data_IF_884277764155
#
_entry.id   IF_884277764155
#
_cell.length_a   1.000
_cell.length_b   1.000
_cell.length_c   1.000
_cell.angle_alpha   90.00
_cell.angle_beta   90.00
_cell.angle_gamma   90.00
#
_symmetry.space_group_name_H-M   'P 1'
#
loop_
_entity.id
_entity.type
_entity.pdbx_description
1 polymer ?
#
# COMPACT_ATOMS: atom_id res chain seq x y z
N UNK A 1 -22.67 10.83 -42.01
CA UNK A 1 -22.57 9.43 -41.74
C UNK A 1 -21.14 8.98 -41.01
N UNK A 2 -20.47 8.99 -40.01
CA UNK A 2 -19.10 9.00 -39.47
C UNK A 2 -19.84 8.01 -38.02
N UNK A 3 -19.29 6.89 -37.90
CA UNK A 3 -19.41 6.08 -37.05
C UNK A 3 -18.52 6.04 -35.91
N UNK A 4 -18.19 6.93 -34.92
CA UNK A 4 -17.51 6.97 -33.80
C UNK A 4 -17.72 5.40 -32.86
N UNK A 5 -16.02 4.86 -33.61
CA UNK A 5 -16.26 3.61 -32.49
C UNK A 5 -15.95 4.19 -30.91
N UNK A 6 -17.08 3.94 -30.43
CA UNK A 6 -16.70 3.79 -28.82
C UNK A 6 -16.04 2.63 -28.17
N UNK A 7 -14.40 2.54 -28.19
CA UNK A 7 -13.50 1.45 -27.29
C UNK A 7 -14.67 1.31 -25.94
N UNK A 8 -15.60 0.75 -25.34
CA UNK A 8 -16.28 0.27 -24.31
C UNK A 8 -14.95 -0.06 -23.33
N UNK A 9 -14.91 0.61 -22.45
CA UNK A 9 -13.77 0.57 -21.18
C UNK A 9 -14.20 -0.59 -20.25
N UNK A 10 -13.91 -1.47 -20.32
CA UNK A 10 -14.94 -2.70 -19.95
C UNK A 10 -13.93 -2.05 -18.01
N UNK A 11 -15.47 -1.28 -17.40
CA UNK A 11 -15.37 -1.02 -15.79
C UNK A 11 -15.51 -2.82 -15.52
N UNK A 12 -14.68 -3.24 -15.11
CA UNK A 12 -14.42 -4.63 -14.12
C UNK A 12 -14.69 -3.46 -12.60
N UNK A 13 -16.09 -3.87 -12.21
CA UNK A 13 -16.47 -3.69 -10.89
C UNK A 13 -15.71 -4.47 -9.85
N UNK A 14 -14.40 -3.57 -9.61
CA UNK A 14 -13.54 -4.45 -8.24
C UNK A 14 -14.57 -3.99 -7.39
N UNK A 15 -15.99 -4.96 -6.75
CA UNK A 15 -16.17 -5.51 -5.41
C UNK A 15 -15.20 -5.62 -5.07
N UNK A 16 -15.06 -4.73 -3.36
CA UNK A 16 -13.90 -5.49 -2.50
C UNK A 16 -13.57 -6.78 -2.70
N UNK A 17 -12.46 -7.31 -3.24
CA UNK A 17 -11.21 -8.22 -2.89
C UNK A 17 -10.94 -8.23 -1.70
N UNK A 18 -11.21 -8.21 -1.14
CA UNK A 18 -11.35 -9.30 0.06
C UNK A 18 -11.29 -10.70 -0.70
N UNK A 19 -10.05 -11.74 -0.30
CA UNK A 19 -10.59 -12.90 -1.29
C UNK A 19 -11.74 -13.35 -0.61
N UNK A 20 -12.50 -13.71 -1.62
CA UNK A 20 -13.85 -14.46 -1.10
C UNK A 20 -13.63 -15.69 -1.54
N UNK A 21 -13.53 -16.61 -0.72
CA UNK A 21 -14.03 -18.23 -0.70
C UNK A 21 -15.27 -18.74 -0.13
N UNK A 22 -16.23 -19.07 -0.88
CA UNK A 22 -17.16 -20.04 -0.71
C UNK A 22 -16.36 -21.23 0.25
N UNK A 23 -16.95 -21.64 1.04
CA UNK A 23 -16.67 -22.86 1.59
C UNK A 23 -18.31 -23.76 1.33
N UNK A 24 -18.09 -25.33 0.72
CA UNK A 24 -19.52 -25.97 1.14
C UNK A 24 -19.52 -26.60 2.61
N UNK A 25 -20.78 -25.80 2.81
CA UNK A 25 -21.22 -26.22 4.73
C UNK A 25 -21.62 -28.13 4.62
N UNK A 26 -21.00 -28.33 5.65
CA UNK A 26 -21.30 -29.90 6.26
C UNK A 26 -22.53 -29.09 7.35
N UNK A 27 -23.54 -30.29 7.05
CA UNK A 27 -24.56 -30.08 7.52
C UNK A 27 -24.96 -30.38 8.94
N UNK A 28 -25.22 -29.49 9.76
CA UNK A 28 -26.36 -29.76 10.37
C UNK A 28 -27.78 -29.10 10.60
N UNK A 29 -28.71 -30.05 11.05
CA UNK A 29 -29.98 -30.18 11.47
C UNK A 29 -30.15 -29.65 12.68
N UNK A 30 -31.01 -28.01 12.76
CA UNK A 30 -32.55 -28.57 12.91
C UNK A 30 -33.11 -26.93 13.96
N UNK A 31 -34.61 -26.98 12.84
CA UNK A 31 -35.77 -26.08 13.50
C UNK A 31 -35.37 -24.89 14.46
N UNK A 32 -36.36 -23.65 13.21
CA UNK A 32 -37.58 -22.79 13.41
C UNK A 32 -37.96 -22.13 14.66
N UNK A 33 -38.16 -20.93 14.74
CA UNK A 33 -38.78 -20.24 14.49
C UNK A 33 -38.64 -18.64 14.18
N UNK A 34 -39.17 -17.82 13.49
CA UNK A 34 -39.42 -16.50 12.96
C UNK A 34 -40.05 -15.39 14.08
N UNK A 35 -39.38 -14.08 14.80
CA UNK A 35 -40.16 -13.25 14.75
C UNK A 35 -39.42 -11.41 13.73
N UNK A 36 -39.65 -11.03 13.42
CA UNK A 36 -39.55 -9.53 12.81
C UNK A 36 -38.75 -8.48 13.07
N UNK A 37 -38.32 -7.94 12.26
CA UNK A 37 -37.80 -6.53 11.90
C UNK A 37 -36.58 -5.29 12.22
N UNK A 38 -35.33 -5.76 11.12
CA UNK A 38 -34.71 -4.68 10.98
C UNK A 38 -33.57 -4.77 9.65
N UNK A 39 -33.84 -3.99 8.85
CA UNK A 39 -32.72 -4.35 7.62
C UNK A 39 -31.33 -4.46 8.27
N UNK A 40 -31.22 -5.56 8.59
CA UNK A 40 -29.37 -5.68 8.67
C UNK A 40 -28.88 -6.28 7.28
N UNK A 41 -28.05 -5.91 6.55
CA UNK A 41 -27.18 -6.13 5.75
C UNK A 41 -26.52 -7.34 6.40
N UNK A 42 -26.95 -8.51 6.25
CA UNK A 42 -26.26 -9.80 7.11
C UNK A 42 -25.08 -10.08 6.05
N UNK A 43 -23.82 -9.36 6.28
CA UNK A 43 -22.89 -9.63 6.25
C UNK A 43 -22.80 -11.43 6.84
N UNK A 44 -22.65 -12.43 5.60
CA UNK A 44 -22.85 -13.86 5.90
C UNK A 44 -21.70 -13.78 6.94
N UNK A 45 -22.02 -14.98 7.90
CA UNK A 45 -20.68 -15.30 9.10
C UNK A 45 -19.75 -15.98 8.96
N UNK A 46 -19.02 -16.57 7.59
CA UNK A 46 -18.13 -17.33 7.33
C UNK A 46 -16.93 -16.52 6.36
N UNK A 47 -16.79 -15.48 6.36
CA UNK A 47 -15.62 -14.69 5.20
C UNK A 47 -14.45 -14.38 6.02
N UNK A 48 -13.41 -15.70 5.89
CA UNK A 48 -12.06 -15.45 6.12
C UNK A 48 -11.34 -13.95 5.22
N UNK A 49 -11.00 -12.98 6.32
CA UNK A 49 -10.46 -11.57 5.73
C UNK A 49 -8.89 -11.95 6.08
N UNK A 50 -8.38 -12.53 5.08
CA UNK A 50 -6.41 -12.94 5.50
C UNK A 50 -5.55 -11.89 5.79
N UNK A 51 -6.08 -11.09 5.90
CA UNK A 51 -5.30 -9.66 6.37
C UNK A 51 -5.00 -9.87 7.60
N UNK A 52 -5.90 -9.95 8.42
CA UNK A 52 -6.16 -10.80 9.88
C UNK A 52 -5.19 -11.72 10.34
N UNK A 53 -5.03 -12.83 9.28
CA UNK A 53 -3.93 -13.87 9.83
C UNK A 53 -2.75 -13.74 9.97
N UNK A 54 -1.58 -14.50 10.44
CA UNK A 54 -0.20 -14.58 10.59
C UNK A 54 0.22 -15.33 9.37
N UNK A 55 1.39 -14.89 9.03
CA UNK A 55 1.88 -15.37 7.54
C UNK A 55 1.57 -17.19 7.60
N UNK A 56 2.48 -17.94 9.12
CA UNK A 56 1.71 -19.19 9.50
C UNK A 56 0.68 -19.86 9.11
N UNK A 57 -0.14 -19.25 9.53
CA UNK A 57 -1.81 -19.38 9.18
C UNK A 57 -2.18 -19.09 8.08
N UNK A 58 -1.64 -18.13 7.17
CA UNK A 58 -2.19 -17.90 5.54
C UNK A 58 -1.35 -19.38 5.32
N UNK A 59 -0.19 -19.78 5.15
CA UNK A 59 0.50 -20.86 4.82
C UNK A 59 -0.06 -21.82 4.93
N UNK A 60 -0.46 -22.63 6.21
CA UNK A 60 -1.78 -23.97 6.28
C UNK A 60 -3.22 -23.78 5.32
N UNK A 61 -2.86 -22.62 6.04
CA UNK A 61 -4.26 -22.55 4.61
C UNK A 61 -4.60 -22.91 3.47
N UNK A 62 -3.48 -21.94 3.00
CA UNK A 62 -2.85 -22.21 1.43
C UNK A 62 -2.36 -23.77 0.97
N UNK A 63 -2.18 -25.00 1.97
CA UNK A 63 -2.07 -26.36 1.70
C UNK A 63 -3.33 -26.83 1.94
N UNK A 64 -4.67 -26.28 2.22
CA UNK A 64 -6.10 -26.83 2.01
C UNK A 64 -7.43 -26.27 1.37
N UNK A 65 -6.53 -24.92 1.08
CA UNK A 65 -7.71 -23.91 0.10
C UNK A 65 -6.92 -23.38 -0.85
N UNK A 66 -6.93 -23.67 -2.14
CA UNK A 66 -6.53 -23.52 -3.58
C UNK A 66 -7.02 -21.70 -3.64
N UNK A 67 -8.33 -21.53 -3.84
CA UNK A 67 -8.06 -20.27 -3.59
C UNK A 67 -6.97 -19.18 -3.11
N UNK A 68 -6.64 -19.75 -1.84
CA UNK A 68 -6.21 -18.66 -0.82
C UNK A 68 -4.72 -19.21 -1.13
N UNK A 69 -4.56 -20.44 -1.86
CA UNK A 69 -3.12 -20.82 -2.41
C UNK A 69 -2.72 -19.83 -3.42
N UNK A 70 -3.54 -19.68 -4.13
CA UNK A 70 -3.48 -18.77 -5.87
C UNK A 70 -3.75 -17.16 -5.52
N UNK A 71 -4.08 -16.70 -4.38
CA UNK A 71 -4.16 -15.75 -3.83
C UNK A 71 -2.13 -15.42 -3.72
N UNK A 72 -2.36 -16.27 -2.55
CA UNK A 72 -0.35 -16.45 -2.07
C UNK A 72 0.89 -16.35 -3.42
N UNK A 73 0.20 -17.51 -4.23
CA UNK A 73 1.20 -17.73 -5.40
C UNK A 73 0.92 -16.34 -6.76
N UNK A 74 -0.06 -15.90 -6.47
CA UNK A 74 -0.13 -14.17 -6.89
C UNK A 74 0.62 -12.74 -5.98
N UNK A 75 0.07 -12.88 -5.18
CA UNK A 75 0.73 -11.62 -4.45
C UNK A 75 2.34 -12.01 -4.16
N UNK A 76 2.95 -13.06 -3.87
CA UNK A 76 4.16 -13.64 -4.13
C UNK A 76 5.25 -13.06 -5.49
N UNK A 77 4.50 -12.95 -6.61
CA UNK A 77 5.64 -12.26 -7.96
C UNK A 77 5.46 -10.61 -7.59
N UNK A 78 6.82 -10.53 -8.16
CA UNK A 78 7.12 -9.07 -8.21
C UNK A 78 6.07 -8.93 -9.88
N UNK A 79 5.30 -7.55 -9.43
CA UNK A 79 4.76 -6.96 -10.69
C UNK A 79 5.92 -5.85 -11.38
N UNK A 80 5.48 -5.51 -12.60
CA UNK A 80 5.98 -4.51 -13.20
C UNK A 80 5.28 -3.31 -12.23
N UNK A 81 6.18 -1.87 -12.09
CA UNK A 81 6.06 -0.81 -11.57
C UNK A 81 6.00 0.60 -12.54
N UNK A 82 5.51 1.75 -12.41
CA UNK A 82 5.83 2.62 -13.16
C UNK A 82 7.28 3.11 -12.07
N UNK A 83 8.04 3.54 -13.22
CA UNK A 83 9.60 4.50 -12.61
C UNK A 83 9.63 5.67 -13.43
N UNK A 84 9.81 6.53 -12.92
CA UNK A 84 9.64 8.30 -12.77
C UNK A 84 11.51 8.86 -13.08
N UNK A 85 12.33 8.38 -12.92
CA UNK A 85 13.12 8.63 -12.70
C UNK A 85 14.82 8.13 -12.92
N UNK A 86 15.83 8.19 -13.39
CA UNK A 86 16.93 7.11 -13.19
C UNK A 86 17.18 6.87 -11.88
N UNK A 87 17.03 8.19 -10.81
CA UNK A 87 17.43 7.98 -9.54
C UNK A 87 16.79 6.94 -8.82
N UNK A 88 15.30 6.50 -9.12
CA UNK A 88 15.13 5.20 -8.75
C UNK A 88 15.39 4.01 -9.55
N UNK A 89 15.78 3.98 -10.22
CA UNK A 89 16.56 2.88 -11.56
C UNK A 89 17.72 2.42 -10.35
N UNK A 90 18.38 3.33 -10.29
CA UNK A 90 20.12 3.42 -9.33
C UNK A 90 19.91 2.89 -7.82
N UNK A 91 18.16 3.16 -7.23
CA UNK A 91 18.21 2.61 -5.82
C UNK A 91 17.20 1.02 -5.81
N UNK A 92 17.06 0.70 -7.36
CA UNK A 92 16.40 -0.81 -7.10
C UNK A 92 17.22 -1.82 -6.02
N UNK A 93 16.53 -3.03 -6.01
CA UNK A 93 17.40 -3.88 -4.72
C UNK A 93 18.22 -4.60 -5.95
N UNK A 94 19.66 -4.93 -5.37
CA UNK A 94 20.01 -5.79 -5.75
C UNK A 94 19.93 -6.95 -6.68
N UNK A 95 18.99 -7.89 -6.25
CA UNK A 95 17.87 -8.89 -6.73
C UNK A 95 16.63 -8.81 -7.34
N UNK A 96 16.19 -7.29 -7.85
CA UNK A 96 14.94 -7.25 -8.97
C UNK A 96 14.98 -7.80 -10.19
N UNK A 97 14.01 -8.25 -10.91
CA UNK A 97 13.73 -8.88 -11.86
C UNK A 97 14.91 -8.00 -13.03
N UNK A 98 15.77 -8.15 -13.64
CA UNK A 98 16.13 -7.48 -14.81
C UNK A 98 15.31 -7.54 -15.78
N UNK A 99 14.44 -8.63 -16.55
CA UNK A 99 13.04 -8.41 -17.00
C UNK A 99 11.90 -7.35 -16.63
N UNK A 100 11.80 -7.17 -15.74
CA UNK A 100 11.33 -5.99 -15.20
C UNK A 100 11.67 -4.47 -15.29
N UNK A 101 12.91 -4.59 -14.75
CA UNK A 101 13.80 -3.04 -14.57
C UNK A 101 13.89 -2.76 -16.20
N UNK A 102 14.38 -3.69 -17.19
CA UNK A 102 14.15 -3.40 -18.73
C UNK A 102 13.18 -2.87 -19.53
N UNK A 103 11.82 -3.35 -18.78
CA UNK A 103 10.91 -2.55 -19.10
C UNK A 103 10.05 -1.54 -18.76
N UNK A 104 10.37 -1.48 -17.17
CA UNK A 104 10.11 0.32 -16.63
C UNK A 104 11.40 0.70 -17.42
N UNK A 105 12.11 0.86 -17.78
CA UNK A 105 13.08 1.77 -18.37
C UNK A 105 12.55 2.42 -19.88
N UNK A 106 12.26 0.91 -20.27
CA UNK A 106 11.88 1.06 -22.28
C UNK A 106 10.29 2.30 -21.69
N UNK A 107 9.39 1.92 -20.54
CA UNK A 107 7.80 2.56 -20.26
C UNK A 107 8.40 4.20 -19.66
N UNK A 108 9.89 4.47 -19.02
CA UNK A 108 9.72 5.69 -18.50
C UNK A 108 10.48 7.10 -19.26
N UNK A 109 11.28 6.09 -21.04
CA UNK A 109 11.59 7.00 -21.71
C UNK A 109 10.91 6.91 -22.92
N UNK A 110 10.10 5.94 -22.99
CA UNK A 110 8.98 6.54 -23.52
C UNK A 110 7.95 7.50 -23.25
N UNK A 111 8.14 7.49 -22.05
CA UNK A 111 6.36 8.63 -21.09
C UNK A 111 7.79 9.98 -21.45
N UNK A 112 8.92 10.00 -21.09
CA UNK A 112 9.58 11.28 -21.37
C UNK A 112 9.53 11.78 -22.80
N UNK A 113 9.55 10.67 -23.79
CA UNK A 113 9.64 11.60 -24.96
C UNK A 113 7.94 12.16 -25.59
N UNK A 114 6.84 11.62 -24.78
CA UNK A 114 5.67 11.48 -24.72
C UNK A 114 5.22 13.09 -24.27
N UNK A 115 6.06 13.65 -23.06
CA UNK A 115 5.74 14.52 -22.50
C UNK A 115 6.32 15.59 -22.28
N UNK A 116 7.02 16.20 -23.73
CA UNK A 116 8.45 17.02 -23.80
C UNK A 116 7.78 18.56 -23.48
N UNK A 117 6.59 18.79 -22.82
CA UNK A 117 6.25 19.87 -22.70
C UNK A 117 6.68 20.58 -21.32
N UNK A 118 7.84 21.14 -21.36
CA UNK A 118 8.18 21.60 -20.14
C UNK A 118 7.74 21.80 -18.89
N UNK A 119 7.05 21.22 -18.24
CA UNK A 119 6.44 21.57 -16.43
C UNK A 119 7.62 22.25 -16.20
N UNK A 120 7.54 23.80 -15.97
CA UNK A 120 7.40 24.70 -14.93
C UNK A 120 8.36 24.32 -13.52
N UNK A 121 7.62 23.60 -12.72
CA UNK A 121 7.51 23.17 -11.57
C UNK A 121 8.89 22.12 -11.43
N UNK A 122 9.02 22.15 -10.54
CA UNK A 122 10.80 21.51 -9.82
C UNK A 122 10.19 20.51 -9.00
N UNK A 123 10.45 18.99 -10.00
CA UNK A 123 10.57 17.66 -8.57
C UNK A 123 10.75 17.88 -7.46
N UNK A 124 10.33 17.53 -6.44
CA UNK A 124 10.76 16.95 -5.41
C UNK A 124 11.08 15.68 -4.65
N UNK A 125 11.87 15.61 -5.03
CA UNK A 125 12.97 14.34 -4.11
C UNK A 125 12.77 13.82 -3.06
N UNK A 126 11.96 12.68 -2.11
CA UNK A 126 11.98 12.50 -1.00
C UNK A 126 12.73 10.92 -1.09
N UNK A 127 14.03 11.13 -0.41
CA UNK A 127 14.67 10.04 0.12
C UNK A 127 14.11 9.32 1.26
N UNK A 128 13.61 7.77 0.66
CA UNK A 128 12.89 6.98 1.68
C UNK A 128 13.95 5.67 2.27
N UNK A 129 14.01 5.41 3.55
CA UNK A 129 14.06 4.39 4.30
C UNK A 129 12.89 3.33 4.24
N UNK A 130 13.38 2.42 3.85
CA UNK A 130 12.41 1.12 3.95
C UNK A 130 13.17 -0.04 5.17
N UNK A 131 11.88 -0.15 6.35
CA UNK A 131 12.67 -0.94 7.08
C UNK A 131 11.50 -1.91 7.12
N UNK A 132 12.07 -3.23 7.46
CA UNK A 132 10.95 -4.26 7.05
C UNK A 132 11.22 -5.67 8.37
N UNK A 133 10.41 -5.51 9.43
CA UNK A 133 10.41 -6.58 10.33
C UNK A 133 10.40 -7.99 10.12
N UNK A 134 10.64 -8.91 10.54
CA UNK A 134 10.60 -10.48 10.66
C UNK A 134 9.75 -11.19 10.16
N UNK A 135 8.73 -10.81 10.23
CA UNK A 135 7.23 -11.52 10.04
C UNK A 135 7.01 -11.21 7.93
N UNK A 136 7.52 -9.76 7.60
CA UNK A 136 7.17 -8.97 6.29
C UNK A 136 8.16 -9.89 5.30
N UNK A 137 9.53 -10.21 5.92
CA UNK A 137 10.66 -10.63 5.51
C UNK A 137 10.85 -12.17 5.36
N UNK A 138 9.96 -12.68 6.30
CA UNK A 138 9.48 -14.24 6.57
C UNK A 138 8.14 -14.36 5.22
N UNK A 139 7.78 -13.64 5.07
CA UNK A 139 5.99 -13.79 4.38
C UNK A 139 6.69 -13.88 2.90
N UNK A 140 7.67 -12.96 2.54
CA UNK A 140 8.63 -12.72 0.98
C UNK A 140 9.44 -13.55 0.61
N UNK A 141 10.37 -13.31 1.58
CA UNK A 141 11.78 -14.64 1.57
C UNK A 141 12.42 -13.19 0.64
N UNK A 142 13.75 -13.62 -0.16
CA UNK A 142 14.36 -12.87 -0.62
C UNK A 142 14.09 -11.80 -1.68
N UNK A 143 12.36 -12.08 -2.03
CA UNK A 143 11.82 -11.13 -2.77
C UNK A 143 11.55 -9.78 -1.89
N UNK A 144 11.48 -9.61 -0.34
CA UNK A 144 10.84 -8.41 0.43
C UNK A 144 11.42 -6.82 0.10
N UNK A 145 12.76 -6.77 -0.39
CA UNK A 145 13.13 -5.63 -1.13
C UNK A 145 12.33 -4.84 -1.97
N UNK A 146 12.11 -5.86 -3.50
CA UNK A 146 11.40 -5.64 -4.39
C UNK A 146 9.97 -5.66 -4.07
N UNK A 147 9.15 -6.34 -3.08
CA UNK A 147 7.96 -6.32 -2.72
C UNK A 147 7.67 -4.85 -2.33
N UNK A 148 8.58 -4.27 -1.03
CA UNK A 148 7.96 -3.22 -0.29
C UNK A 148 8.55 -1.96 -0.97
N UNK A 149 10.03 -1.96 -2.26
CA UNK A 149 10.30 -1.08 -3.29
C UNK A 149 8.72 -1.23 -4.19
N UNK A 150 8.45 -1.72 -4.65
CA UNK A 150 7.28 -1.40 -5.59
C UNK A 150 6.10 -1.02 -4.69
N UNK A 151 5.62 -1.65 -3.44
CA UNK A 151 4.95 -0.80 -2.92
C UNK A 151 4.82 0.67 -2.77
N UNK A 152 6.02 1.31 -2.58
CA UNK A 152 6.52 2.57 -2.82
C UNK A 152 5.91 3.37 -3.71
N UNK A 153 6.79 2.86 -5.08
CA UNK A 153 6.32 3.10 -6.23
C UNK A 153 5.16 3.51 -6.83
N UNK A 154 4.48 2.30 -6.10
CA UNK A 154 2.40 2.49 -6.59
C UNK A 154 2.01 3.37 -5.80
N UNK A 155 2.36 3.37 -4.50
CA UNK A 155 2.06 4.67 -3.78
C UNK A 155 2.67 6.20 -4.17
N UNK A 156 3.65 6.70 -4.88
CA UNK A 156 4.75 7.63 -5.86
C UNK A 156 3.42 7.81 -6.53
N UNK A 157 2.71 7.10 -7.41
CA UNK A 157 2.47 7.29 -8.33
C UNK A 157 1.46 8.68 -8.61
N UNK A 158 0.70 8.85 -8.04
CA UNK A 158 -0.18 9.68 -7.70
C UNK A 158 0.41 10.99 -7.38
N UNK A 159 1.49 11.40 -5.97
CA UNK A 159 2.05 12.26 -5.92
C UNK A 159 3.24 12.78 -6.54
N UNK A 160 3.46 11.95 -7.80
CA UNK A 160 4.43 12.26 -8.95
C UNK A 160 3.63 12.86 -9.70
N UNK A 161 2.67 12.42 -10.24
CA UNK A 161 1.76 13.35 -11.26
C UNK A 161 1.07 14.20 -11.02
N UNK A 162 0.46 14.35 -9.86
CA UNK A 162 -0.62 15.46 -9.34
C UNK A 162 0.28 16.52 -8.66
N UNK A 163 1.18 16.20 -8.03
CA UNK A 163 2.02 16.90 -7.34
C UNK A 163 3.53 17.44 -7.50
N UNK A 164 3.92 16.29 -8.87
CA UNK A 164 5.39 16.89 -8.78
C UNK A 164 6.83 16.26 -7.89
N UNK A 165 6.20 15.30 -6.90
CA UNK A 165 6.95 14.66 -5.50
C UNK A 165 6.90 13.06 -5.65
N UNK A 166 9.07 13.15 -5.94
CA UNK A 166 8.94 12.07 -6.17
C UNK A 166 9.60 11.21 -5.15
N UNK A 167 8.87 9.69 -4.75
CA UNK A 167 9.77 8.95 -3.66
C UNK A 167 10.63 8.14 -3.92
N UNK A 168 11.97 8.03 -3.75
CA UNK A 168 12.99 7.67 -4.07
C UNK A 168 13.93 6.64 -2.90
N UNK A 169 13.44 5.66 -3.23
CA UNK A 169 14.26 4.33 -2.22
C UNK A 169 15.29 4.33 -1.89
N UNK A 170 16.01 5.14 -0.94
CA UNK A 170 17.40 5.43 -0.96
C UNK A 170 17.83 4.05 0.37
N UNK A 171 17.27 3.55 0.60
CA UNK A 171 18.09 2.37 1.78
C UNK A 171 16.80 1.70 2.65
N UNK A 172 17.39 0.41 2.50
CA UNK A 172 16.57 -0.91 3.24
C UNK A 172 17.31 -1.55 4.43
N UNK A 173 16.59 -1.49 5.72
CA UNK A 173 16.93 -2.19 7.09
C UNK A 173 15.99 -3.46 7.32
N UNK A 174 16.50 -4.13 7.70
CA UNK A 174 16.08 -5.29 8.54
C UNK A 174 15.77 -4.90 10.05
N UNK A 175 14.54 -5.01 10.53
CA UNK A 175 14.31 -4.93 12.01
C UNK A 175 14.01 -6.53 12.40
N UNK A 176 14.16 -6.56 13.59
CA UNK A 176 13.28 -8.03 14.33
C UNK A 176 12.49 -6.83 15.01
N UNK A 177 11.22 -7.23 15.25
CA UNK A 177 10.42 -6.28 16.00
C UNK A 177 9.92 -7.05 17.26
N UNK A 178 9.15 -6.80 17.83
CA UNK A 178 8.85 -7.34 19.33
C UNK A 178 7.36 -7.06 19.15
N UNK A 179 6.35 -8.53 20.04
CA UNK A 179 4.91 -8.84 19.98
C UNK A 179 4.24 -7.85 20.04
N UNK A 180 4.34 -6.68 20.19
CA UNK A 180 3.52 -5.56 20.75
C UNK A 180 2.18 -5.22 19.04
N UNK A 181 1.15 -5.40 19.57
CA UNK A 181 0.41 -5.13 19.14
C UNK A 181 -0.26 -3.81 18.75
N UNK A 182 -0.16 -3.03 19.52
CA UNK A 182 0.05 -1.68 19.23
C UNK A 182 0.91 -1.01 18.08
N UNK A 183 0.25 -0.06 16.81
CA UNK A 183 0.77 0.05 15.94
C UNK A 183 1.64 1.42 16.24
N UNK A 184 1.41 2.33 17.11
CA UNK A 184 2.16 3.14 17.74
C UNK A 184 3.27 2.54 18.40
N UNK A 185 3.10 2.05 19.19
CA UNK A 185 4.42 1.39 20.32
C UNK A 185 5.16 0.65 19.24
N UNK A 186 4.99 -0.48 18.11
CA UNK A 186 5.48 -1.03 17.03
C UNK A 186 6.44 0.12 16.13
N UNK A 187 6.01 0.90 15.42
CA UNK A 187 6.45 2.40 14.92
C UNK A 187 7.81 3.26 15.68
N UNK A 188 7.46 3.46 17.12
CA UNK A 188 8.33 3.97 17.86
C UNK A 188 9.81 3.55 17.82
N UNK A 189 9.07 2.24 18.13
CA UNK A 189 10.33 0.78 18.41
C UNK A 189 11.32 1.08 17.68
N UNK A 190 10.73 0.34 16.07
CA UNK A 190 11.43 0.54 14.49
C UNK A 190 12.20 1.82 14.89
N UNK A 191 11.64 2.98 14.64
CA UNK A 191 12.04 4.46 15.41
C UNK A 191 13.72 4.60 15.58
N UNK A 192 13.37 4.14 16.48
CA UNK A 192 14.69 3.80 17.76
C UNK A 192 15.54 3.44 17.64
N UNK A 193 15.34 2.18 17.32
CA UNK A 193 16.13 0.68 17.06
C UNK A 193 17.36 1.06 15.76
N UNK A 194 16.43 1.73 14.59
CA UNK A 194 17.16 1.57 13.16
C UNK A 194 17.90 3.14 13.51
N UNK A 195 17.82 3.87 14.92
CA UNK A 195 18.15 4.85 15.00
C UNK A 195 17.90 6.79 13.90
N UNK A 196 16.70 6.21 13.51
CA UNK A 196 15.60 7.10 12.88
C UNK A 196 15.94 8.38 13.69
N UNK A 197 15.39 8.50 14.98
CA UNK A 197 15.26 9.55 16.15
C UNK A 197 16.58 10.18 15.90
N UNK A 198 17.99 9.93 15.61
CA UNK A 198 18.79 10.01 15.71
C UNK A 198 19.44 10.96 14.48
N UNK A 199 19.50 9.87 13.31
CA UNK A 199 20.33 10.19 12.11
C UNK A 199 19.24 9.42 11.00
N UNK A 200 18.45 10.86 10.20
CA UNK A 200 17.57 9.81 8.79
C UNK A 200 18.27 8.83 8.22
N UNK A 201 20.12 9.38 8.02
CA UNK A 201 20.65 8.63 7.07
C UNK A 201 20.79 9.34 5.56
N UNK A 202 20.43 11.07 5.45
CA UNK A 202 19.99 11.37 4.55
C UNK A 202 18.91 10.85 3.66
N UNK A 203 17.69 10.06 4.64
CA UNK A 203 16.17 9.99 4.23
C UNK A 203 15.65 10.56 4.88
N UNK A 204 14.62 11.21 4.05
CA UNK A 204 13.50 12.11 4.31
C UNK A 204 12.12 11.33 4.77
N UNK A 205 12.03 10.26 4.71
CA UNK A 205 10.67 9.22 5.01
C UNK A 205 11.32 8.23 5.45
N UNK A 206 10.31 7.65 6.73
CA UNK A 206 10.92 6.50 6.92
C UNK A 206 9.45 5.80 6.79
N UNK A 207 9.93 4.26 6.13
CA UNK A 207 8.50 3.45 5.75
C UNK A 207 8.65 2.05 6.05
N UNK A 208 7.69 1.61 7.28
CA UNK A 208 7.76 0.35 8.01
C UNK A 208 7.06 -0.16 7.87
N UNK A 209 7.17 -1.52 7.04
CA UNK A 209 6.25 -3.16 6.97
C UNK A 209 6.51 -3.89 7.66
N UNK A 210 5.34 -4.43 8.00
CA UNK A 210 5.25 -5.23 8.84
C UNK A 210 4.43 -6.28 8.30
N UNK A 211 4.52 -8.04 8.94
CA UNK A 211 3.05 -8.50 8.69
C UNK A 211 2.62 -9.19 9.98
N UNK A 212 3.04 -8.89 10.69
CA UNK A 212 2.59 -9.01 12.22
C UNK A 212 1.20 -8.24 12.88
N UNK A 213 0.49 -8.86 13.18
CA UNK A 213 -0.58 -8.64 13.62
C UNK A 213 -0.45 -7.32 14.55
N UNK A 214 -1.41 -6.19 14.20
CA UNK A 214 -1.34 -5.37 14.36
C UNK A 214 -2.99 -4.19 14.86
N UNK A 215 -3.49 -3.33 15.32
CA UNK A 215 -4.39 -2.76 16.03
C UNK A 215 -5.12 -1.96 14.96
N UNK A 216 -3.89 -0.87 13.71
CA UNK A 216 -4.11 -0.76 12.99
C UNK A 216 -4.08 -1.45 11.30
N UNK A 217 -4.65 -0.93 10.03
CA UNK A 217 -3.99 -1.57 9.10
C UNK A 217 -2.25 -0.77 9.14
N UNK A 218 -2.47 0.67 9.34
CA UNK A 218 -1.34 1.51 9.08
C UNK A 218 -1.61 2.80 9.99
N UNK A 219 -0.42 3.22 9.92
CA UNK A 219 -0.46 4.46 11.12
C UNK A 219 0.59 5.31 10.61
N UNK A 220 0.54 6.55 10.13
CA UNK A 220 1.83 7.41 10.37
C UNK A 220 1.91 8.21 11.70
N UNK A 221 2.70 9.17 11.54
CA UNK A 221 3.08 10.42 12.18
C UNK A 221 2.38 11.42 11.73
N UNK A 222 1.83 12.56 12.64
CA UNK A 222 1.36 13.35 11.42
C UNK A 222 2.33 14.54 11.50
N UNK A 223 2.03 15.49 10.63
CA UNK A 223 3.20 17.14 10.22
C UNK A 223 3.72 17.20 11.63
N UNK A 224 3.29 17.51 12.92
CA UNK A 224 3.13 18.42 13.85
C UNK A 224 3.48 17.49 15.20
N UNK A 225 4.32 16.35 15.07
CA UNK A 225 4.33 15.04 16.06
C UNK A 225 5.83 14.46 15.34
N UNK A 226 6.56 14.07 16.08
CA UNK A 226 7.54 13.72 16.15
C UNK A 226 8.69 13.97 14.75
N UNK A 227 8.23 14.94 13.93
CA UNK A 227 8.95 15.00 12.71
C UNK A 227 7.70 15.32 11.53
N UNK A 228 6.92 14.21 11.75
CA UNK A 228 5.63 14.17 10.63
C UNK A 228 6.17 12.93 9.52
N UNK A 229 7.56 12.05 9.23
CA UNK A 229 7.88 11.89 8.87
C UNK A 229 8.39 10.07 8.44
N UNK A 230 7.79 9.08 9.12
CA UNK A 230 7.36 7.96 9.58
C UNK A 230 6.16 7.26 9.39
N UNK A 231 5.85 6.42 8.82
CA UNK A 231 4.62 5.59 8.61
C UNK A 231 5.09 3.91 9.03
N UNK A 232 4.02 3.43 9.75
CA UNK A 232 3.80 2.14 9.45
C UNK A 232 2.84 0.96 8.82
N UNK A 233 3.29 0.22 8.00
CA UNK A 233 1.61 -0.49 7.47
C UNK A 233 1.87 -2.46 7.72
N UNK A 234 0.77 -2.60 7.93
CA UNK A 234 0.73 -3.92 7.52
C UNK A 234 0.50 -4.85 6.13
N UNK A 235 0.79 -5.46 5.90
CA UNK A 235 1.29 -6.01 4.19
C UNK A 235 -0.62 -6.60 4.63
N UNK A 236 -1.38 -6.40 3.44
CA UNK A 236 -2.77 -6.76 3.47
C UNK A 236 -3.22 -7.71 2.36
N UNK A 237 -2.27 -8.35 1.85
CA UNK A 237 -2.64 -9.81 1.31
C UNK A 237 -2.10 -9.83 0.00
N UNK A 238 -2.32 -8.27 -0.83
CA UNK A 238 -1.73 -8.63 -2.00
C UNK A 238 -1.36 -6.66 -2.06
N UNK A 239 -0.58 -7.16 -3.55
CA UNK A 239 -0.12 -5.98 -3.62
C UNK A 239 -0.56 -4.22 -4.14
N UNK A 240 -1.91 -5.21 -4.65
CA UNK A 240 -2.89 -3.64 -5.16
C UNK A 240 -3.73 -2.97 -4.27
N UNK A 241 -3.14 -3.76 -2.70
CA UNK A 241 -3.74 -3.03 -1.65
C UNK A 241 -2.90 -2.33 -0.74
N UNK A 242 -1.79 -2.96 -1.00
CA UNK A 242 -0.80 -2.51 -0.09
C UNK A 242 -0.41 -1.03 -0.45
N UNK A 243 -0.20 -0.69 -1.94
CA UNK A 243 0.49 0.84 -2.15
C UNK A 243 -0.73 1.37 -1.87
N UNK A 244 -1.96 1.26 -2.09
CA UNK A 244 -3.48 2.16 -1.44
C UNK A 244 -3.17 2.39 -0.14
N UNK A 245 -2.92 1.51 0.55
CA UNK A 245 -2.66 1.74 1.94
C UNK A 245 -0.69 2.51 2.19
N UNK A 246 -0.30 2.29 1.81
CA UNK A 246 1.18 3.44 1.52
C UNK A 246 0.95 4.64 1.22
N UNK A 247 0.44 4.81 -0.24
CA UNK A 247 -0.41 6.19 -0.40
C UNK A 247 -1.40 7.12 0.84
N UNK A 248 -2.03 6.23 1.55
CA UNK A 248 -2.89 6.64 2.51
C UNK A 248 -2.04 7.48 3.53
N UNK A 249 -1.34 6.18 4.14
CA UNK A 249 -0.35 6.43 5.19
C UNK A 249 0.69 7.59 4.93
N UNK A 250 1.47 7.80 3.96
CA UNK A 250 2.20 8.74 3.57
C UNK A 250 1.27 10.13 3.45
N UNK A 251 0.41 10.17 2.69
CA UNK A 251 -0.48 11.37 2.98
C UNK A 251 -0.42 12.56 4.16
N UNK A 252 -0.79 11.51 5.15
CA UNK A 252 -0.47 11.67 6.49
C UNK A 252 0.65 12.44 6.86
N UNK A 253 2.03 12.17 6.08
CA UNK A 253 3.26 13.16 6.57
C UNK A 253 3.27 14.24 6.16
N UNK A 254 2.17 15.04 4.80
CA UNK A 254 1.90 15.99 4.30
C UNK A 254 0.66 16.42 4.85
N UNK A 255 0.26 15.75 5.89
CA UNK A 255 -0.87 16.64 7.34
C UNK A 255 -2.46 16.19 6.98
N UNK A 256 -2.69 15.33 5.68
CA UNK A 256 -3.67 15.30 5.33
C UNK A 256 -4.39 14.32 6.52
N UNK A 257 -5.96 14.86 6.91
CA UNK A 257 -6.74 13.86 7.54
C UNK A 257 -7.56 13.22 7.45
N UNK A 258 -7.66 12.06 8.39
CA UNK A 258 -8.64 11.10 8.10
C UNK A 258 -9.89 11.34 7.29
N UNK A 259 -11.30 10.97 6.44
CA UNK A 259 -12.34 11.50 6.56
C UNK A 259 -13.17 10.44 6.86
N UNK A 260 -12.83 9.36 7.78
CA UNK A 260 -13.44 8.12 8.72
C UNK A 260 -14.28 7.47 7.26
N UNK A 261 -15.25 6.77 8.11
CA UNK A 261 -15.80 5.36 7.36
C UNK A 261 -17.12 5.91 6.33
N UNK A 262 -16.64 7.13 5.64
CA UNK A 262 -18.11 8.16 5.07
C UNK A 262 -17.66 7.87 3.50
N UNK A 263 -18.94 7.92 3.07
CA UNK A 263 -18.81 7.68 1.45
C UNK A 263 -18.50 8.83 0.60
N UNK A 264 -18.60 9.79 1.34
CA UNK A 264 -17.65 11.03 0.71
C UNK A 264 -16.92 12.21 1.70
N UNK A 265 -15.84 12.65 1.07
CA UNK A 265 -15.23 12.84 -0.42
C UNK A 265 -15.14 11.15 -1.45
N UNK A 266 -14.66 11.10 -2.13
CA UNK A 266 -14.20 9.97 -3.03
C UNK A 266 -12.55 10.48 -2.89
N UNK A 267 -11.37 9.73 -2.05
CA UNK A 267 -10.33 10.16 -1.50
C UNK A 267 -9.72 9.23 -1.31
N UNK A 268 -8.87 8.90 -1.23
CA UNK A 268 -7.59 7.91 -0.27
C UNK A 268 -7.53 8.26 0.70
N UNK A 269 -7.63 9.28 1.18
CA UNK A 269 -8.02 9.57 2.93
C UNK A 269 -9.40 8.65 3.34
N UNK A 270 -10.29 8.52 2.40
CA UNK A 270 -11.27 7.82 2.91
C UNK A 270 -11.50 6.32 2.80
N UNK A 271 -12.01 5.42 4.45
CA UNK A 271 -11.65 4.46 4.83
C UNK A 271 -12.47 3.40 3.45
N UNK A 272 -13.51 3.82 3.54
CA UNK A 272 -14.91 3.44 2.23
C UNK A 272 -14.01 3.08 1.01
N UNK A 273 -13.34 4.15 0.33
CA UNK A 273 -12.29 3.96 -0.82
C UNK A 273 -10.94 4.12 -1.36
N UNK A 274 -10.34 3.83 0.40
CA UNK A 274 -8.62 3.55 0.04
C UNK A 274 -8.22 2.69 -0.68
N UNK A 275 -8.68 1.40 -0.77
CA UNK A 275 -8.58 0.56 -1.87
C UNK A 275 -8.98 0.55 -2.98
N UNK A 276 -9.80 1.82 -3.80
CA UNK A 276 -10.25 1.87 -4.83
C UNK A 276 -10.31 2.86 -5.58
N UNK A 277 -9.17 3.66 -5.16
CA UNK A 277 -8.86 5.20 -5.73
C UNK A 277 -7.36 5.18 -4.97
N UNK A 278 -6.85 6.11 -6.13
CA UNK A 278 -5.63 6.83 -5.88
C UNK A 278 -5.69 8.54 -5.47
N UNK A 279 -7.04 8.76 -6.40
CA UNK A 279 -7.27 10.33 -6.46
C UNK A 279 -7.48 11.24 -4.24
N UNK A 280 -6.91 11.37 -4.50
CA UNK A 280 -6.95 12.76 -3.15
C UNK A 280 -8.75 13.66 -3.73
N UNK A 281 -9.03 14.20 -2.46
CA UNK A 281 -9.93 14.80 -2.77
C UNK A 281 -9.57 16.15 -2.67
N UNK A 282 -10.23 17.43 -3.48
CA UNK A 282 -9.36 19.12 -3.16
C UNK A 282 -9.21 19.45 -1.72
N UNK A 283 -9.83 19.46 -0.81
CA UNK A 283 -8.77 19.68 0.29
C UNK A 283 -7.42 18.88 0.82
N UNK A 284 -7.53 17.69 0.13
CA UNK A 284 -6.18 17.09 0.46
C UNK A 284 -5.24 17.56 -0.63
N UNK A 285 -5.45 17.34 -2.26
CA UNK A 285 -4.67 18.03 -2.84
C UNK A 285 -4.76 19.37 -2.11
N UNK A 286 -5.00 20.25 -1.90
CA UNK A 286 -4.55 21.69 -1.60
C UNK A 286 -3.61 21.31 -0.32
N UNK A 287 -3.74 20.55 0.83
CA UNK A 287 -3.05 20.22 1.78
C UNK A 287 -1.54 19.83 1.09
N UNK A 288 -1.53 18.65 0.66
CA UNK A 288 0.13 18.42 -0.12
C UNK A 288 0.59 19.21 -0.78
N UNK A 289 -0.08 20.09 -1.34
CA UNK A 289 0.64 21.64 -1.96
C UNK A 289 0.93 22.21 -1.05
N UNK A 290 0.24 22.68 0.02
CA UNK A 290 0.87 23.77 0.64
C UNK A 290 2.07 23.28 1.60
N UNK A 291 2.09 21.76 1.68
CA UNK A 291 3.42 20.87 2.46
C UNK A 291 4.22 20.42 1.49
N UNK A 292 4.26 21.05 0.34
CA UNK A 292 5.20 19.76 -0.71
C UNK A 292 6.55 20.00 -0.19
N UNK A 293 7.36 20.58 0.51
CA UNK A 293 8.37 21.09 0.57
C UNK A 293 9.03 20.40 2.27
N UNK A 294 7.68 20.27 3.00
CA UNK A 294 8.25 19.58 4.14
C UNK A 294 9.42 18.51 5.02
N UNK A 295 9.31 17.27 3.66
CA UNK A 295 10.03 16.68 3.84
C UNK A 295 11.30 17.32 3.09
#
# INVERSE_FOLDING_TARGET
MNTKKTTLSTLLVIMLVLGTVLIPAVSAKNTSKEKNQESNIILDKDEIDISKLSTDEIRELAKTNESVRKLVEEDMKIQLVNIESFEDISCLPDNYPEDLKNQSITQMKSDQLANSDISTRSTINVYVWIVADEEYRSYFGDDWQSKAYNTIEGADDAFYSNHDINFIVQKYSEWDSSYTTDTLELMAEAQSEMGWDSNQQGCDMMAIFTNQYIDHWGRAESINYYGGDAWIMKHQGTASTDWHLAQHEASHNYGCPDHGYVTSPTCIMTYTYMFLTDDWCSTCDSTIETNRNHL
#
